data_IF_583699935722
#
_entry.id   IF_583699935722
#
_cell.length_a   1.000
_cell.length_b   1.000
_cell.length_c   1.000
_cell.angle_alpha   90.00
_cell.angle_beta   90.00
_cell.angle_gamma   90.00
#
_symmetry.space_group_name_H-M   'P 1'
#
loop_
_entity.id
_entity.type
_entity.pdbx_description
1 polymer ?
#
# COMPACT_ATOMS: atom_id res chain seq x y z
N UNK A 1 -3.38 -28.16 12.78
CA UNK A 1 -2.74 -27.86 11.71
C UNK A 1 -3.25 -26.90 11.35
N UNK A 2 -4.97 -26.54 11.07
CA UNK A 2 -5.05 -25.23 10.68
C UNK A 2 -4.76 -23.83 10.90
N UNK A 3 -4.09 -23.49 12.12
CA UNK A 3 -3.74 -22.39 12.91
C UNK A 3 -2.60 -21.77 12.33
N UNK A 4 -1.78 -22.31 11.43
CA UNK A 4 -0.63 -22.37 11.04
C UNK A 4 -0.68 -21.58 10.00
N UNK A 5 -1.73 -22.18 8.86
CA UNK A 5 -2.48 -21.84 7.32
C UNK A 5 -2.93 -20.63 7.62
N UNK A 6 -3.81 -20.53 9.06
CA UNK A 6 -4.09 -19.16 8.97
C UNK A 6 -3.24 -17.45 9.20
N UNK A 7 -2.00 -18.01 10.03
CA UNK A 7 -0.95 -17.06 10.18
C UNK A 7 -0.22 -16.91 9.34
N UNK A 8 0.39 -17.94 8.37
CA UNK A 8 1.35 -17.83 7.82
C UNK A 8 0.43 -16.93 6.06
N UNK A 9 -0.91 -17.05 5.75
CA UNK A 9 -1.37 -16.15 5.16
C UNK A 9 -1.99 -14.79 5.27
N UNK A 10 -1.93 -14.38 6.71
CA UNK A 10 -2.17 -13.06 7.17
C UNK A 10 -0.41 -12.63 6.93
N UNK A 11 0.78 -13.14 7.17
CA UNK A 11 1.55 -12.53 7.17
C UNK A 11 1.96 -12.35 5.37
N UNK A 12 1.70 -13.63 4.80
CA UNK A 12 1.72 -13.45 3.35
C UNK A 12 1.26 -12.21 2.66
N UNK A 13 -0.13 -12.09 3.32
CA UNK A 13 -1.04 -10.94 2.78
C UNK A 13 -0.56 -9.76 3.15
N UNK A 14 -0.05 -9.28 4.44
CA UNK A 14 0.25 -8.25 5.16
C UNK A 14 2.07 -7.79 4.68
N UNK A 15 2.68 -8.58 3.54
CA UNK A 15 3.92 -8.26 3.73
C UNK A 15 3.75 -7.75 1.83
N UNK A 16 2.50 -8.03 1.22
CA UNK A 16 2.28 -7.50 -0.27
C UNK A 16 2.12 -5.86 0.34
N UNK A 17 1.37 -5.25 1.14
CA UNK A 17 1.18 -4.14 1.45
C UNK A 17 2.61 -3.40 1.98
N UNK A 18 3.37 -4.21 3.15
CA UNK A 18 4.65 -3.84 3.74
C UNK A 18 5.97 -3.35 2.60
N UNK A 19 6.19 -4.21 1.82
CA UNK A 19 7.00 -4.25 0.95
C UNK A 19 6.28 -3.07 -0.10
N UNK A 20 5.41 -2.66 -0.56
CA UNK A 20 5.22 -1.64 -1.17
C UNK A 20 5.41 -0.14 -0.58
N UNK A 21 4.98 0.00 0.76
CA UNK A 21 5.21 0.91 1.78
C UNK A 21 6.82 1.13 1.67
N UNK A 22 7.65 -0.02 1.92
CA UNK A 22 8.93 0.68 1.48
C UNK A 22 9.54 0.46 0.80
N UNK A 23 9.51 0.06 -0.65
CA UNK A 23 9.26 0.82 -1.89
C UNK A 23 9.43 2.32 -1.99
N UNK A 24 7.74 2.73 -1.74
CA UNK A 24 7.77 4.18 -1.92
C UNK A 24 8.44 4.66 -1.03
N UNK A 25 8.87 4.70 0.07
CA UNK A 25 9.80 4.93 0.97
C UNK A 25 11.44 5.01 0.41
N UNK A 26 11.67 3.68 -0.38
CA UNK A 26 13.46 3.93 -0.37
C UNK A 26 12.93 4.86 -2.17
N UNK A 27 11.78 5.12 -2.52
CA UNK A 27 11.68 6.15 -3.70
C UNK A 27 11.84 7.74 -3.25
N UNK A 28 11.30 7.81 -2.69
CA UNK A 28 11.45 9.28 -1.62
C UNK A 28 13.02 9.49 -0.97
N UNK A 29 13.61 8.48 -0.73
CA UNK A 29 14.83 8.87 0.05
C UNK A 29 15.85 8.50 -0.85
N UNK A 30 16.01 7.49 -2.24
CA UNK A 30 16.58 7.94 -3.12
C UNK A 30 16.57 9.00 -4.19
N UNK A 31 15.19 10.10 -4.51
CA UNK A 31 15.19 11.12 -5.26
C UNK A 31 14.42 12.24 -4.35
N UNK A 32 15.31 13.58 -4.45
CA UNK A 32 14.03 14.41 -3.82
C UNK A 32 13.29 14.73 -4.38
N UNK A 33 13.06 14.59 -5.29
CA UNK A 33 11.40 14.40 -6.80
C UNK A 33 10.49 13.46 -6.65
N UNK A 34 10.92 12.17 -6.11
CA UNK A 34 10.24 11.24 -5.67
C UNK A 34 8.97 11.47 -5.41
N UNK A 35 8.60 12.17 -4.04
CA UNK A 35 7.27 12.81 -3.78
C UNK A 35 6.59 13.28 -4.96
N UNK A 36 7.06 14.41 -5.76
CA UNK A 36 6.39 14.87 -6.43
C UNK A 36 6.36 14.07 -7.85
N UNK A 37 6.61 12.84 -8.35
CA UNK A 37 6.43 12.32 -8.97
C UNK A 37 5.49 11.35 -8.70
N UNK A 38 5.26 10.87 -7.60
CA UNK A 38 4.26 9.75 -7.00
C UNK A 38 3.17 10.67 -7.26
N UNK A 39 3.32 12.26 -6.64
CA UNK A 39 1.84 12.93 -7.10
C UNK A 39 1.65 13.33 -8.38
N UNK A 40 2.46 13.24 -9.13
CA UNK A 40 2.29 13.69 -10.31
C UNK A 40 1.65 11.98 -11.16
N UNK A 41 1.96 11.29 -10.28
CA UNK A 41 1.15 9.71 -11.15
C UNK A 41 -0.16 9.78 -10.77
N UNK A 42 -0.69 10.06 -9.31
CA UNK A 42 -1.63 10.54 -8.96
C UNK A 42 -2.84 11.32 -10.11
N UNK A 43 -2.12 12.80 -10.21
CA UNK A 43 -2.67 13.66 -11.04
C UNK A 43 -3.17 12.76 -12.64
N UNK A 44 -2.37 12.50 -12.48
CA UNK A 44 -2.75 11.57 -13.96
C UNK A 44 -3.78 10.45 -13.76
N UNK A 45 -4.44 10.00 -12.91
CA UNK A 45 -5.38 9.14 -12.79
C UNK A 45 -6.48 10.26 -11.80
N UNK A 46 -6.35 11.70 -11.82
CA UNK A 46 -7.31 12.07 -11.78
C UNK A 46 -7.43 12.20 -9.93
N UNK A 47 -6.63 11.89 -9.27
CA UNK A 47 -6.46 11.58 -8.20
C UNK A 47 -5.30 12.92 -7.05
N UNK A 48 -6.16 13.88 -6.42
CA UNK A 48 -5.50 14.74 -5.92
C UNK A 48 -4.05 14.47 -4.87
N UNK A 49 -3.11 15.39 -5.20
CA UNK A 49 -1.72 15.08 -4.23
C UNK A 49 -2.11 14.78 -2.79
N UNK A 50 -3.29 15.17 -1.87
CA UNK A 50 -3.55 14.54 -0.61
C UNK A 50 -3.47 12.69 -0.60
N UNK A 51 -4.20 12.15 -1.89
CA UNK A 51 -4.18 11.13 -1.73
C UNK A 51 -2.60 9.89 -1.15
N UNK A 52 -2.15 11.07 -2.07
CA UNK A 52 -0.30 10.21 -1.73
C UNK A 52 -0.25 9.97 0.22
N UNK A 53 0.37 11.02 0.66
CA UNK A 53 0.13 10.28 2.44
C UNK A 53 -0.67 9.91 2.87
N UNK A 54 -2.00 9.73 2.00
CA UNK A 54 -3.26 9.07 2.91
C UNK A 54 -2.87 7.66 2.15
N UNK A 55 -2.90 7.12 1.39
CA UNK A 55 -2.35 5.91 0.69
C UNK A 55 -1.63 5.35 1.70
N UNK A 56 -0.03 6.05 1.90
CA UNK A 56 0.84 5.46 2.53
C UNK A 56 0.34 5.29 4.12
N UNK A 57 0.12 5.92 4.49
CA UNK A 57 -0.44 5.96 6.34
C UNK A 57 -1.79 4.97 5.91
N UNK A 58 -2.22 4.43 5.31
CA UNK A 58 -3.71 3.29 5.17
C UNK A 58 -2.59 2.34 4.87
N UNK A 59 -1.49 1.95 4.08
CA UNK A 59 -0.87 0.87 4.06
C UNK A 59 -0.18 0.81 5.03
N UNK A 60 0.39 1.13 5.71
CA UNK A 60 1.47 1.37 6.52
C UNK A 60 0.86 0.84 8.14
N UNK A 61 -0.50 1.29 8.54
CA UNK A 61 -1.25 1.35 9.12
C UNK A 61 -1.90 -0.35 9.26
N UNK A 62 -2.60 -0.59 8.16
CA UNK A 62 -3.01 -1.70 8.26
C UNK A 62 -1.93 -3.06 7.51
N UNK A 63 -1.43 -2.51 6.98
CA UNK A 63 0.23 -3.98 6.66
C UNK A 63 0.56 -4.34 7.98
N UNK A 64 0.57 -3.10 8.94
CA UNK A 64 0.93 -3.19 10.53
C UNK A 64 0.07 -4.18 11.37
N UNK A 65 -0.77 -3.83 11.21
CA UNK A 65 -2.25 -4.45 11.99
C UNK A 65 -2.42 -5.98 11.04
N UNK A 66 -2.57 -6.01 10.29
CA UNK A 66 -2.13 -7.64 9.45
C UNK A 66 -1.21 -8.31 10.28
N UNK A 67 0.09 -7.81 10.14
CA UNK A 67 1.28 -8.52 10.55
C UNK A 67 1.43 -8.86 11.98
N UNK A 68 0.42 -7.66 12.75
CA UNK A 68 0.54 -7.57 14.68
C UNK A 68 -0.14 -8.85 15.10
N UNK A 69 -0.88 -9.37 13.84
CA UNK A 69 -2.37 -9.68 14.28
C UNK A 69 -3.58 -8.87 14.81
N UNK A 70 -3.55 -7.70 15.20
CA UNK A 70 -4.09 -6.95 15.95
C UNK A 70 -5.40 -6.92 15.39
N UNK A 71 -6.60 -7.08 15.15
CA UNK A 71 -8.07 -7.46 14.76
C UNK A 71 -7.98 -7.19 13.15
N UNK A 72 -7.42 -8.01 12.56
CA UNK A 72 -7.44 -8.85 11.30
C UNK A 72 -8.15 -8.60 10.53
N UNK A 73 -9.67 -8.80 10.68
CA UNK A 73 -10.65 -8.96 9.97
C UNK A 73 -10.97 -7.43 9.50
N UNK A 74 -10.96 -6.31 10.33
CA UNK A 74 -10.78 -4.91 10.31
C UNK A 74 -9.82 -4.75 9.40
N UNK A 75 -8.67 -4.94 9.61
CA UNK A 75 -7.89 -4.73 8.76
C UNK A 75 -7.37 -5.26 7.68
N UNK A 76 -8.41 -6.21 7.28
CA UNK A 76 -8.21 -7.13 6.08
C UNK A 76 -9.58 -6.02 5.38
N UNK A 77 -11.05 -5.84 6.11
CA UNK A 77 -11.54 -5.23 5.25
C UNK A 77 -10.99 -3.51 4.93
N UNK A 78 -10.16 -2.91 5.86
CA UNK A 78 -9.76 -1.81 5.46
C UNK A 78 -8.82 -2.01 3.76
N UNK A 79 -7.81 -3.21 3.77
CA UNK A 79 -6.88 -3.19 2.96
C UNK A 79 -7.60 -3.71 1.63
N UNK A 80 -9.10 -4.66 1.90
CA UNK A 80 -9.87 -4.58 0.72
C UNK A 80 -10.52 -3.61 -0.09
N UNK A 81 -11.05 -2.54 0.92
CA UNK A 81 -11.39 -1.92 0.53
C UNK A 81 -10.31 -0.46 -0.26
N UNK A 82 -9.24 -0.29 0.31
CA UNK A 82 -8.16 -0.06 -0.37
C UNK A 82 -7.72 -0.45 -1.53
N UNK A 83 -7.90 -2.16 -1.86
CA UNK A 83 -7.23 -2.32 -3.07
C UNK A 83 -8.25 -2.61 -3.89
N UNK A 84 -9.65 -2.24 -4.11
CA UNK A 84 -10.97 -2.22 -4.84
C UNK A 84 -10.59 -0.55 -5.28
N UNK A 85 -10.69 0.49 -4.27
CA UNK A 85 -10.53 2.02 -4.75
C UNK A 85 -8.83 2.34 -5.34
N UNK A 86 -8.00 1.61 -5.02
CA UNK A 86 -6.82 1.78 -6.18
C UNK A 86 -7.07 0.81 -7.24
N UNK A 87 -7.50 0.11 -7.37
CA UNK A 87 -8.26 -0.59 -8.88
C UNK A 87 -9.56 0.36 -10.03
N UNK A 88 -10.42 0.93 -8.91
CA UNK A 88 -11.29 1.80 -9.84
C UNK A 88 -10.42 3.07 -10.07
N UNK A 89 -9.72 3.75 -9.35
CA UNK A 89 -8.79 4.66 -9.64
C UNK A 89 -8.34 4.20 -10.85
N UNK A 90 -7.65 3.13 -11.26
CA UNK A 90 -6.96 3.02 -12.71
C UNK A 90 -5.20 3.17 -11.92
N UNK A 91 -5.38 3.42 -10.80
CA UNK A 91 -3.85 2.89 -10.42
C UNK A 91 -3.49 1.29 -10.12
N UNK A 92 -3.11 0.78 -11.72
CA UNK A 92 -2.39 -0.46 -11.58
C UNK A 92 -1.16 0.69 -10.61
N UNK A 93 -0.36 -0.96 -10.70
CA UNK A 93 0.91 -0.80 -9.74
C UNK A 93 1.75 0.33 -10.11
N UNK A 94 1.54 1.80 -9.96
CA UNK A 94 2.13 2.56 -10.70
C UNK A 94 3.58 2.72 -9.71
N UNK A 95 3.61 2.04 -8.68
CA UNK A 95 4.81 2.42 -7.71
C UNK A 95 6.02 1.41 -8.70
N UNK A 96 6.13 1.00 -9.31
CA UNK A 96 6.54 -0.22 -10.24
C UNK A 96 7.50 0.23 -11.37
N UNK A 97 6.39 1.61 -11.85
CA UNK A 97 6.28 1.98 -13.34
C UNK A 97 7.19 3.15 -13.13
N UNK A 98 7.31 3.78 -11.97
CA UNK A 98 8.15 4.89 -11.73
C UNK A 98 9.81 4.52 -11.41
N UNK A 99 9.78 3.13 -11.30
CA UNK A 99 11.49 2.21 -11.48
C UNK A 99 11.85 1.86 -12.27
N UNK A 100 11.22 2.60 -13.78
CA UNK A 100 11.65 1.94 -15.31
C UNK A 100 12.08 3.76 -15.96
#
# INVERSE_FOLDING_TARGET
MNKYLAVLGRVLLAQIFLVQVIMLINSFMSNPTGYEQYQMGLANYGLPGIFAPLIILIQMVGGLALLLGYKTRIAAIVMAVYALFIMLAGLTPAPLQYLA
#
